data_IF_315902367086
#
_entry.id   IF_315902367086
#
_cell.length_a   1.000
_cell.length_b   1.000
_cell.length_c   1.000
_cell.angle_alpha   90.00
_cell.angle_beta   90.00
_cell.angle_gamma   90.00
#
_symmetry.space_group_name_H-M   'P 1'
#
loop_
_entity.id
_entity.type
_entity.pdbx_description
1 polymer ?
#
# COMPACT_ATOMS: atom_id res chain seq x y z
N UNK A 1 2.26 -4.09 8.18
CA UNK A 1 1.41 -3.31 6.88
C UNK A 1 2.14 -2.64 6.52
N UNK A 2 1.79 -2.32 5.47
CA UNK A 2 1.83 -1.01 4.32
C UNK A 2 0.62 0.04 3.68
N UNK A 3 0.96 1.21 4.42
CA UNK A 3 0.19 1.98 3.41
C UNK A 3 0.99 3.22 2.68
N UNK A 4 0.14 4.48 2.08
CA UNK A 4 0.45 5.09 1.41
C UNK A 4 0.16 6.42 2.57
N UNK A 5 1.84 7.04 2.18
CA UNK A 5 2.20 8.27 3.26
C UNK A 5 0.76 8.97 3.07
N UNK A 6 0.15 9.19 1.97
CA UNK A 6 -1.14 10.05 2.12
C UNK A 6 -2.66 9.46 2.86
N UNK A 7 -2.14 8.12 2.83
CA UNK A 7 -3.53 7.31 3.53
C UNK A 7 -3.03 5.95 4.53
N UNK A 8 -2.74 7.18 5.53
CA UNK A 8 -2.15 6.34 7.02
C UNK A 8 -2.51 6.16 8.12
N UNK A 9 -3.81 5.17 7.36
CA UNK A 9 -4.64 5.02 9.09
C UNK A 9 -4.16 4.29 9.68
N UNK A 10 -4.04 2.43 9.81
CA UNK A 10 -3.41 1.93 10.51
C UNK A 10 -2.16 2.41 10.98
N UNK A 11 -1.05 3.08 10.24
CA UNK A 11 0.27 3.78 11.24
C UNK A 11 0.02 4.74 12.47
N UNK A 12 -1.47 5.54 11.48
CA UNK A 12 -1.62 6.78 12.83
C UNK A 12 -2.42 5.72 14.06
N UNK A 13 -3.34 4.78 13.49
CA UNK A 13 -4.16 4.47 14.84
C UNK A 13 -2.84 3.49 15.94
N UNK A 14 -2.14 2.74 15.47
CA UNK A 14 -0.89 2.06 15.83
C UNK A 14 -0.03 2.78 16.75
N UNK A 15 0.33 4.28 16.08
CA UNK A 15 1.08 5.34 16.85
C UNK A 15 0.09 5.55 17.63
N UNK A 16 -1.07 6.21 17.94
CA UNK A 16 -2.05 6.44 18.97
C UNK A 16 -2.98 5.63 19.76
N UNK A 17 -2.51 3.98 19.70
CA UNK A 17 -3.29 2.92 20.52
C UNK A 17 -4.70 2.55 20.48
N UNK A 18 -5.02 3.31 19.69
CA UNK A 18 -6.31 3.34 19.05
C UNK A 18 -6.59 4.09 17.85
N UNK A 19 -8.15 4.09 17.18
CA UNK A 19 -8.48 4.25 15.99
C UNK A 19 -8.75 5.90 16.08
N UNK A 20 -7.76 6.60 15.07
CA UNK A 20 -8.19 7.39 14.57
C UNK A 20 -8.94 7.95 13.13
N UNK A 21 -8.98 9.40 12.93
CA UNK A 21 -9.64 10.07 11.70
C UNK A 21 -8.45 10.29 11.05
N UNK A 22 -8.43 10.00 9.67
CA UNK A 22 -7.72 10.37 9.29
C UNK A 22 -8.47 10.95 7.58
N UNK A 23 -7.75 12.02 6.76
CA UNK A 23 -7.91 12.67 5.68
C UNK A 23 -7.43 11.70 4.53
N UNK A 24 -8.08 10.87 3.76
CA UNK A 24 -6.74 9.76 2.91
C UNK A 24 -7.09 10.80 1.11
N UNK A 25 -5.84 10.61 0.79
CA UNK A 25 -5.79 11.00 -0.70
C UNK A 25 -4.70 10.36 -1.54
N UNK A 26 -5.08 9.83 -2.03
CA UNK A 26 -3.60 9.08 -2.44
C UNK A 26 -4.77 7.76 -3.64
N UNK A 27 -3.59 7.77 -4.84
CA UNK A 27 -3.74 7.01 -5.60
C UNK A 27 -4.00 5.45 -5.83
N UNK A 28 -3.83 5.24 -4.41
CA UNK A 28 -4.80 4.20 -4.03
C UNK A 28 -5.52 3.79 -3.37
N UNK A 29 -6.54 4.14 -4.22
CA UNK A 29 -8.10 4.20 -3.35
C UNK A 29 -8.58 3.09 -2.81
N UNK A 30 -8.08 2.26 -3.03
CA UNK A 30 -8.42 0.91 -2.24
C UNK A 30 -8.29 0.12 -0.32
N UNK A 31 -7.07 1.43 -0.40
CA UNK A 31 -6.51 1.76 1.24
C UNK A 31 -7.37 3.03 2.12
N UNK A 32 -7.98 3.57 0.93
CA UNK A 32 -8.31 5.04 1.49
C UNK A 32 -9.58 5.27 2.69
N UNK A 33 -9.46 4.51 3.24
CA UNK A 33 -10.28 4.36 4.76
C UNK A 33 -10.15 5.41 5.43
N UNK A 34 -11.36 5.99 6.36
CA UNK A 34 -10.47 7.96 7.04
C UNK A 34 -10.07 7.38 8.05
N UNK A 35 -10.33 5.95 9.03
CA UNK A 35 -9.93 5.41 10.06
C UNK A 35 -9.27 3.82 9.67
N UNK A 36 -8.62 3.31 10.60
CA UNK A 36 -8.58 1.90 11.33
C UNK A 36 -9.43 1.63 12.06
N UNK A 37 -9.90 0.03 11.43
CA UNK A 37 -11.29 -0.43 12.37
C UNK A 37 -10.28 -0.69 13.70
N UNK A 38 -10.96 -0.67 15.04
CA UNK A 38 -10.60 -1.37 16.36
C UNK A 38 -10.12 -2.80 16.46
N UNK A 39 -11.01 -3.21 16.37
CA UNK A 39 -10.44 -4.48 15.54
C UNK A 39 -9.39 -5.30 15.05
N UNK A 40 -8.99 -4.52 13.53
CA UNK A 40 -7.82 -4.84 12.95
C UNK A 40 -6.77 -4.47 13.71
N UNK A 41 -7.03 -2.98 14.58
CA UNK A 41 -5.53 -2.64 15.50
C UNK A 41 -5.45 -3.84 16.56
N UNK A 42 -6.45 -3.77 16.90
CA UNK A 42 -6.33 -4.78 18.20
C UNK A 42 -5.07 -6.14 17.75
N UNK A 43 -5.67 -6.63 16.67
CA UNK A 43 -4.95 -7.89 16.02
C UNK A 43 -3.70 -7.88 15.57
N UNK A 44 -3.55 -6.01 15.17
CA UNK A 44 -2.18 -5.79 14.36
C UNK A 44 -1.07 -5.62 16.13
N UNK A 45 -1.82 -5.08 16.97
CA UNK A 45 -0.55 -4.71 18.59
C UNK A 45 -0.46 -6.27 18.77
N UNK A 46 -1.40 -7.11 18.75
CA UNK A 46 -1.27 -8.55 19.49
C UNK A 46 0.00 -9.08 18.94
N UNK A 47 0.15 -9.00 17.44
CA UNK A 47 1.43 -9.55 16.53
C UNK A 47 2.37 -8.33 16.36
N UNK A 48 2.38 -7.44 17.11
CA UNK A 48 3.81 -5.76 17.08
C UNK A 48 3.91 -6.02 15.40
N UNK A 49 3.07 -5.90 15.16
CA UNK A 49 3.00 -5.53 13.47
C UNK A 49 3.20 -4.01 13.18
N UNK A 50 4.47 -3.52 12.73
CA UNK A 50 5.49 -2.19 12.13
C UNK A 50 4.17 -2.04 10.57
N UNK A 51 3.81 -0.64 10.85
CA UNK A 51 3.43 -0.25 9.50
C UNK A 51 4.61 1.05 8.57
N UNK A 52 4.51 0.50 7.50
CA UNK A 52 5.71 0.71 6.50
C UNK A 52 5.12 1.97 5.58
N UNK A 53 5.46 3.22 5.73
CA UNK A 53 4.70 4.06 4.40
C UNK A 53 5.21 4.18 3.44
N UNK A 54 4.86 4.37 2.25
CA UNK A 54 5.21 4.22 0.66
C UNK A 54 4.67 5.51 0.39
N UNK A 55 5.39 6.31 -0.65
CA UNK A 55 5.52 7.23 -1.40
C UNK A 55 4.46 6.94 -2.85
N UNK A 56 3.63 8.26 -3.31
CA UNK A 56 2.77 7.73 -4.16
C UNK A 56 3.50 7.14 -5.71
N UNK A 57 4.70 7.87 -5.41
CA UNK A 57 6.07 8.00 -6.69
C UNK A 57 6.26 6.22 -6.77
N UNK A 58 6.69 5.72 -5.24
CA UNK A 58 7.08 4.33 -5.36
C UNK A 58 5.86 3.77 -5.61
N UNK A 59 4.47 4.10 -5.18
CA UNK A 59 3.58 2.97 -5.86
C UNK A 59 3.69 2.95 -7.11
N UNK A 60 3.41 4.11 -8.11
CA UNK A 60 3.87 4.18 -9.25
C UNK A 60 5.00 3.24 -9.88
N UNK A 61 6.14 3.30 -9.24
CA UNK A 61 7.47 2.34 -9.72
C UNK A 61 6.77 1.16 -9.52
N UNK A 62 6.60 0.62 -8.58
CA UNK A 62 5.65 -1.21 -8.35
C UNK A 62 4.62 -1.35 -8.83
N UNK A 63 4.11 -0.11 -9.40
CA UNK A 63 3.07 -0.69 -10.44
C UNK A 63 3.20 -1.07 -11.52
N UNK A 64 4.29 -0.17 -12.28
CA UNK A 64 4.94 -0.54 -13.21
C UNK A 64 5.75 -1.73 -13.17
N UNK A 65 6.28 -2.29 -12.01
CA UNK A 65 7.22 -3.15 -12.45
C UNK A 65 6.40 -4.28 -12.12
N UNK A 66 5.16 -4.56 -11.35
CA UNK A 66 4.20 -5.76 -11.46
C UNK A 66 4.12 -5.92 -12.79
N UNK A 67 3.60 -4.82 -13.76
CA UNK A 67 2.59 -5.24 -15.16
C UNK A 67 4.16 -5.55 -15.84
N UNK A 68 5.59 -4.96 -16.26
CA UNK A 68 6.80 -5.17 -17.09
C UNK A 68 7.30 -6.03 -16.61
N UNK A 69 7.21 -6.69 -15.51
CA UNK A 69 8.00 -7.88 -14.93
C UNK A 69 7.27 -9.33 -14.27
N UNK A 70 6.29 -8.77 -13.71
CA UNK A 70 5.93 -9.84 -13.24
C UNK A 70 4.54 -10.45 -13.99
N UNK A 71 3.97 -8.90 -15.23
CA UNK A 71 2.90 -9.41 -16.51
C UNK A 71 1.67 -9.84 -14.96
N UNK A 72 1.52 -8.93 -14.33
CA UNK A 72 0.39 -8.73 -13.79
C UNK A 72 -0.61 -7.79 -13.88
N UNK A 73 -1.80 -8.24 -13.77
CA UNK A 73 -2.49 -7.05 -13.59
C UNK A 73 -3.25 -6.70 -12.55
N UNK A 74 -2.67 -5.57 -11.72
CA UNK A 74 -2.90 -5.56 -10.56
C UNK A 74 -3.62 -4.01 -10.20
N UNK A 75 -4.10 -3.92 -8.99
CA UNK A 75 -4.31 -2.41 -8.64
C UNK A 75 -3.74 -1.42 -7.76
N UNK A 76 -3.41 -0.17 -7.84
CA UNK A 76 -2.64 0.27 -7.02
C UNK A 76 -2.17 -0.29 -5.56
N UNK A 77 -3.15 -0.27 -4.99
CA UNK A 77 -3.37 -1.11 -3.34
C UNK A 77 -2.64 -1.86 -3.22
N UNK A 78 -2.59 -3.10 -4.37
CA UNK A 78 -1.99 -4.65 -4.09
C UNK A 78 -0.46 -4.57 -4.66
N UNK A 79 0.11 -2.83 -5.18
CA UNK A 79 1.13 -2.77 -5.12
C UNK A 79 2.30 -1.99 -4.26
N UNK A 80 1.51 -1.79 -3.22
CA UNK A 80 1.80 -1.63 -1.30
C UNK A 80 2.92 -1.67 -1.31
N UNK A 81 2.97 -3.46 -1.20
CA UNK A 81 4.07 -4.72 -0.78
C UNK A 81 5.03 -4.42 -1.32
N UNK A 82 5.25 -4.30 -2.91
CA UNK A 82 6.23 -4.61 -3.82
C UNK A 82 6.71 -2.86 -3.72
N UNK A 83 6.29 -1.93 -3.41
CA UNK A 83 6.72 -0.27 -3.29
C UNK A 83 7.61 -0.26 -2.32
N UNK A 84 6.75 -1.01 -0.98
CA UNK A 84 8.22 -0.77 -0.06
C UNK A 84 9.14 -1.78 -0.10
N UNK A 85 9.21 -3.25 -0.92
CA UNK A 85 10.39 -4.01 -1.33
C UNK A 85 11.32 -2.99 -2.05
N UNK A 86 10.91 -2.73 -3.44
CA UNK A 86 11.69 -2.03 -4.15
C UNK A 86 11.83 -0.83 -3.57
N UNK A 87 11.73 0.25 -2.85
CA UNK A 87 12.34 1.16 -2.05
C UNK A 87 13.06 1.29 -0.98
N UNK A 88 13.55 -0.25 -0.48
CA UNK A 88 14.19 -1.13 0.39
C UNK A 88 13.59 -0.57 1.63
N UNK A 89 12.35 0.02 2.04
CA UNK A 89 11.96 0.03 3.21
C UNK A 89 11.66 -1.39 3.86
N UNK A 90 11.71 -2.62 3.38
CA UNK A 90 11.62 -4.09 4.33
C UNK A 90 12.94 -4.53 3.94
N UNK A 91 13.46 -5.20 4.90
CA UNK A 91 14.65 -5.85 5.11
C UNK A 91 14.62 -7.81 4.80
N UNK A 92 15.02 -8.37 3.81
CA UNK A 92 14.57 -9.48 4.02
C UNK A 92 15.44 -10.43 3.07
N UNK A 93 15.97 -11.65 3.02
CA UNK A 93 16.46 -12.37 1.73
C UNK A 93 15.43 -13.33 1.00
N UNK A 94 14.21 -13.31 1.87
CA UNK A 94 13.29 -14.57 1.12
C UNK A 94 11.89 -13.37 1.78
N UNK A 95 11.36 -12.70 1.02
CA UNK A 95 9.77 -12.08 0.85
C UNK A 95 8.74 -12.83 0.20
N UNK A 96 7.94 -12.63 0.54
CA UNK A 96 6.61 -12.47 -0.12
C UNK A 96 5.48 -11.29 -0.13
N UNK A 97 4.94 -10.97 -0.97
CA UNK A 97 3.98 -10.22 -0.89
C UNK A 97 2.84 -10.54 -1.40
N UNK A 98 1.30 -10.31 -0.57
CA UNK A 98 0.04 -10.75 -1.66
C UNK A 98 0.09 -9.60 -2.40
N UNK A 99 -0.67 -9.83 -3.98
CA UNK A 99 -0.96 -8.88 -4.91
C UNK A 99 -2.70 -9.23 -4.79
N UNK A 100 -2.98 -8.13 -3.38
CA UNK A 100 -5.01 -8.56 -3.22
C UNK A 100 -5.80 -8.05 -4.53
N UNK A 101 -5.47 -7.59 -5.38
CA UNK A 101 -6.62 -6.91 -6.56
C UNK A 101 -6.20 -6.37 -7.47
N UNK A 102 -6.94 -6.42 -8.57
CA UNK A 102 -6.76 -6.04 -9.99
C UNK A 102 -7.68 -5.33 -10.26
N UNK A 103 -8.22 -4.86 -9.52
CA UNK A 103 -9.47 -3.68 -10.48
C UNK A 103 -9.24 -2.46 -10.04
N UNK A 104 -8.34 -2.08 -11.49
CA UNK A 104 -8.14 -0.94 -12.19
C UNK A 104 -8.70 -0.39 -12.82
N UNK A 105 -9.15 0.67 -13.24
CA UNK A 105 -9.53 1.49 -14.35
C UNK A 105 -8.53 0.96 -15.29
N UNK A 106 -9.25 0.72 -16.68
CA UNK A 106 -8.34 0.60 -17.59
C UNK A 106 -7.25 2.60 -17.99
N UNK A 107 -8.11 3.03 -17.97
CA UNK A 107 -7.20 4.60 -18.46
C UNK A 107 -6.66 5.38 -17.59
N UNK A 108 -6.77 4.52 -15.86
CA UNK A 108 -5.65 4.80 -15.35
C UNK A 108 -4.47 4.21 -14.98
N UNK A 109 -4.33 2.83 -15.26
CA UNK A 109 -3.39 2.09 -15.75
C UNK A 109 -2.40 2.68 -16.80
N UNK A 110 -3.47 2.83 -17.87
CA UNK A 110 -2.66 2.91 -19.06
C UNK A 110 -1.73 4.59 -18.91
N UNK A 111 -2.37 5.67 -17.84
CA UNK A 111 -1.33 6.77 -17.73
C UNK A 111 0.02 6.65 -16.85
N UNK A 112 -0.70 5.35 -15.95
CA UNK A 112 0.51 5.12 -15.04
C UNK A 112 1.49 3.95 -16.02
N UNK A 113 0.88 3.52 -17.14
CA UNK A 113 2.03 2.95 -17.69
C UNK A 113 2.70 3.66 -19.10
N UNK A 114 2.36 4.50 -19.19
CA UNK A 114 2.71 5.57 -20.49
C UNK A 114 4.14 6.15 -20.28
N UNK A 115 5.06 5.63 -21.53
CA UNK A 115 5.75 6.55 -21.52
C UNK A 115 6.53 8.02 -20.60
N UNK A 116 7.62 8.08 -19.55
CA UNK A 116 7.85 8.98 -19.16
C UNK A 116 8.42 10.41 -20.39
#
# INVERSE_FOLDING_TARGET
>A
AVEPERSAAVHSGLAAGRSVPVKPDSIADGVSAPFAGENALTILRAYEVESVLVSEAEIETAFRFLYARAKLACELAAALGVAAILAGKVDGSRVACVVSGGNVVAETASAILAPR
#
